data_IF_666220555202
#
_entry.id   IF_666220555202
#
_cell.length_a   1.000
_cell.length_b   1.000
_cell.length_c   1.000
_cell.angle_alpha   90.00
_cell.angle_beta   90.00
_cell.angle_gamma   90.00
#
_symmetry.space_group_name_H-M   'P 1'
#
loop_
_entity.id
_entity.type
_entity.pdbx_description
1 polymer ?
#
# COMPACT_ATOMS: atom_id res chain seq x y z
N UNK A 1 3.41 11.77 -1.01
CA UNK A 1 4.21 12.88 -1.29
C UNK A 1 2.89 13.83 -0.66
N UNK A 2 3.28 15.58 -0.05
CA UNK A 2 2.11 16.15 -0.81
C UNK A 2 2.06 17.13 -1.87
N UNK A 3 0.93 17.57 -2.01
CA UNK A 3 1.18 18.29 -4.16
C UNK A 3 2.08 19.26 -3.86
N UNK A 4 2.03 20.47 -2.58
CA UNK A 4 2.85 21.20 -2.60
C UNK A 4 4.44 21.21 -2.55
N UNK A 5 4.63 19.96 -1.63
CA UNK A 5 5.97 19.41 -1.39
C UNK A 5 6.83 18.70 -2.92
N UNK A 6 5.90 18.70 -3.59
CA UNK A 6 5.97 18.03 -4.97
C UNK A 6 6.79 19.05 -5.97
N UNK A 7 6.12 20.06 -5.75
CA UNK A 7 6.02 21.44 -6.75
C UNK A 7 7.17 22.12 -6.03
N UNK A 8 7.58 21.95 -4.51
CA UNK A 8 8.32 22.97 -4.56
C UNK A 8 9.62 22.34 -4.20
N UNK A 9 9.52 20.74 -4.47
CA UNK A 9 10.67 20.15 -4.49
C UNK A 9 11.28 20.12 -6.29
N UNK A 10 10.26 20.20 -7.26
CA UNK A 10 10.48 20.90 -8.61
C UNK A 10 11.08 21.41 -8.56
N UNK A 11 10.67 22.99 -8.19
CA UNK A 11 10.87 24.36 -8.11
C UNK A 11 12.42 24.53 -7.74
N UNK A 12 12.75 24.47 -6.54
CA UNK A 12 13.79 25.02 -5.76
C UNK A 12 15.20 23.65 -5.74
N UNK A 13 14.70 22.48 -6.33
CA UNK A 13 15.88 21.45 -6.30
C UNK A 13 15.87 20.60 -7.55
N UNK A 14 15.12 20.49 -8.38
CA UNK A 14 15.12 19.63 -9.61
C UNK A 14 15.56 20.27 -10.73
N UNK A 15 15.16 21.01 -10.79
CA UNK A 15 14.65 22.30 -12.00
C UNK A 15 16.44 23.09 -11.62
N UNK A 16 16.63 23.43 -10.50
CA UNK A 16 17.95 24.51 -10.68
C UNK A 16 19.48 23.49 -10.42
N UNK A 17 19.55 22.09 -9.99
CA UNK A 17 20.21 21.06 -10.26
C UNK A 17 20.63 20.20 -11.70
N UNK A 18 19.54 20.42 -12.44
CA UNK A 18 19.51 19.21 -13.40
C UNK A 18 19.36 20.39 -14.84
N UNK A 19 19.32 21.49 -15.05
CA UNK A 19 19.09 22.78 -15.87
C UNK A 19 20.48 22.53 -17.03
N UNK A 20 19.57 22.36 -18.26
CA UNK A 20 20.00 22.03 -19.24
C UNK A 20 19.37 23.01 -20.12
N UNK A 21 20.24 23.18 -21.32
CA UNK A 21 19.88 23.75 -22.71
C UNK A 21 18.54 23.09 -23.49
N UNK A 22 18.74 21.45 -23.22
CA UNK A 22 18.22 20.17 -23.97
C UNK A 22 16.63 19.98 -23.20
N UNK A 23 15.60 19.76 -23.81
CA UNK A 23 15.09 18.73 -22.93
C UNK A 23 15.20 17.73 -22.09
N UNK A 24 14.60 17.73 -21.17
CA UNK A 24 14.83 16.46 -19.76
C UNK A 24 13.62 15.44 -19.97
N UNK A 25 13.74 14.46 -19.31
CA UNK A 25 12.33 13.65 -19.34
C UNK A 25 12.75 13.15 -17.73
N UNK A 26 11.58 13.34 -17.24
CA UNK A 26 11.19 13.24 -15.53
C UNK A 26 10.16 11.73 -15.66
N UNK A 27 10.82 10.70 -14.67
CA UNK A 27 9.75 9.58 -15.04
C UNK A 27 9.47 9.39 -13.08
N UNK A 28 8.05 9.16 -13.09
CA UNK A 28 7.37 9.15 -11.84
C UNK A 28 6.88 8.11 -11.95
N UNK A 29 6.86 7.73 -10.35
CA UNK A 29 5.61 6.46 -10.37
C UNK A 29 4.46 6.93 -10.16
N UNK A 30 3.12 5.94 -11.01
CA UNK A 30 2.13 6.38 -11.54
C UNK A 30 1.01 5.89 -10.16
N UNK A 31 1.22 7.07 -9.06
CA UNK A 31 0.82 7.36 -8.00
C UNK A 31 0.21 8.86 -8.47
N UNK A 32 -0.57 8.72 -9.06
CA UNK A 32 -1.47 9.69 -10.16
C UNK A 32 -2.09 10.76 -8.66
N UNK A 33 -1.95 10.66 -7.35
CA UNK A 33 -2.50 11.41 -6.66
C UNK A 33 -1.54 13.24 -6.26
N UNK A 34 -0.30 13.09 -6.93
CA UNK A 34 0.57 13.83 -6.58
C UNK A 34 0.72 15.19 -7.94
N UNK A 35 0.41 14.45 -8.99
CA UNK A 35 0.62 15.58 -10.21
C UNK A 35 -0.87 16.63 -10.87
N UNK A 36 -0.24 17.43 -10.02
CA UNK A 36 -0.95 18.96 -10.10
C UNK A 36 -0.84 20.03 -11.45
N UNK A 37 -1.46 20.39 -11.41
CA UNK A 37 -1.83 21.13 -13.05
C UNK A 37 -0.37 22.01 -12.62
N UNK A 38 -0.41 22.74 -11.32
CA UNK A 38 0.93 23.61 -11.32
C UNK A 38 2.16 23.03 -11.99
N UNK A 39 2.12 21.39 -11.09
CA UNK A 39 3.34 20.60 -11.24
C UNK A 39 3.61 20.39 -12.90
N UNK A 40 2.61 20.38 -13.38
CA UNK A 40 2.65 19.83 -14.87
C UNK A 40 3.07 21.59 -15.83
N UNK A 41 2.79 22.56 -15.48
CA UNK A 41 2.76 24.24 -15.83
C UNK A 41 4.13 24.23 -15.94
N UNK A 42 4.61 23.92 -14.37
CA UNK A 42 6.24 24.51 -13.95
C UNK A 42 7.12 23.57 -15.53
N UNK A 43 6.98 22.10 -14.90
CA UNK A 43 7.46 21.49 -15.92
C UNK A 43 7.73 21.33 -17.81
N UNK A 44 6.22 22.10 -17.53
CA UNK A 44 6.46 22.59 -19.60
C UNK A 44 7.53 23.46 -19.55
N UNK A 45 6.80 24.71 -18.47
CA UNK A 45 7.60 26.24 -18.89
C UNK A 45 9.50 25.97 -18.47
N UNK A 46 9.52 25.19 -17.89
CA UNK A 46 11.07 24.18 -17.86
C UNK A 46 11.94 23.33 -18.91
N UNK A 47 11.07 22.76 -20.08
CA UNK A 47 11.43 22.13 -20.76
C UNK A 47 11.42 20.68 -20.06
N UNK A 48 10.69 20.77 -19.35
CA UNK A 48 10.89 18.96 -18.34
C UNK A 48 9.33 18.04 -19.25
N UNK A 49 9.58 17.51 -19.46
CA UNK A 49 8.46 15.88 -20.00
C UNK A 49 8.72 14.96 -18.73
N UNK A 50 7.05 14.97 -18.78
CA UNK A 50 7.10 14.09 -17.69
C UNK A 50 6.27 12.77 -18.30
N UNK A 51 6.80 11.68 -18.16
CA UNK A 51 5.79 10.27 -17.56
C UNK A 51 5.80 9.40 -16.54
N UNK A 52 4.61 9.37 -16.29
CA UNK A 52 3.81 8.03 -15.29
C UNK A 52 4.08 6.91 -15.78
N UNK A 53 4.82 6.04 -15.11
CA UNK A 53 4.72 4.49 -15.05
C UNK A 53 3.58 4.43 -14.84
N UNK A 54 3.17 2.80 -15.53
CA UNK A 54 1.93 2.31 -15.29
C UNK A 54 1.98 1.48 -13.57
N UNK A 55 0.57 1.36 -13.49
CA UNK A 55 0.43 1.32 -12.13
C UNK A 55 0.79 -0.07 -11.58
N UNK A 56 1.20 -0.47 -10.63
CA UNK A 56 2.76 -1.61 -10.64
C UNK A 56 3.46 -1.81 -11.50
N UNK A 57 4.09 -1.09 -12.32
CA UNK A 57 5.50 -1.84 -13.07
C UNK A 57 6.55 -0.64 -12.22
N UNK A 58 6.83 -0.43 -11.09
CA UNK A 58 7.51 -0.35 -10.63
C UNK A 58 9.08 -0.95 -10.76
N UNK A 59 8.80 -2.22 -9.82
CA UNK A 59 9.60 -3.20 -10.18
C UNK A 59 10.13 -3.70 -11.38
N UNK A 60 9.30 -3.30 -12.50
CA UNK A 60 9.91 -3.37 -14.09
C UNK A 60 10.25 -2.11 -14.67
N UNK A 61 10.16 -0.97 -14.37
CA UNK A 61 10.48 0.20 -15.54
C UNK A 61 11.24 1.64 -14.08
N UNK A 62 11.34 1.15 -13.10
CA UNK A 62 11.58 2.06 -12.37
C UNK A 62 13.33 1.77 -11.76
N UNK A 63 14.11 2.63 -12.62
CA UNK A 63 15.75 2.32 -12.23
C UNK A 63 15.86 2.31 -10.90
N UNK A 64 15.29 3.21 -9.83
CA UNK A 64 15.86 3.76 -8.61
C UNK A 64 15.55 1.99 -7.62
N UNK A 65 14.19 1.14 -7.75
CA UNK A 65 13.85 -0.15 -7.58
C UNK A 65 14.53 -1.25 -7.90
N UNK A 66 15.40 -1.01 -9.02
CA UNK A 66 15.97 -2.32 -9.83
C UNK A 66 17.51 -2.52 -10.01
N UNK A 67 17.79 -1.31 -9.72
CA UNK A 67 19.31 -1.01 -9.53
C UNK A 67 19.76 -0.28 -8.56
N UNK A 68 19.23 0.24 -7.83
CA UNK A 68 19.86 1.74 -6.83
C UNK A 68 19.41 0.81 -5.26
N UNK A 69 18.18 1.28 -4.93
CA UNK A 69 17.55 0.77 -3.71
C UNK A 69 18.33 -0.59 -3.33
N UNK A 70 18.44 -1.91 -3.82
CA UNK A 70 19.18 -3.25 -3.02
C UNK A 70 20.78 -2.30 -3.01
N UNK A 71 21.73 -2.25 -3.49
CA UNK A 71 22.89 -1.59 -3.01
C UNK A 71 23.51 -0.42 -1.86
N UNK A 72 22.06 0.22 -2.28
CA UNK A 72 21.90 1.12 -0.82
C UNK A 72 21.21 0.56 0.56
N UNK A 73 20.32 -0.38 0.69
CA UNK A 73 19.97 -0.97 1.39
C UNK A 73 21.12 -2.16 2.12
N UNK A 74 22.16 -2.22 1.00
CA UNK A 74 23.46 -3.15 1.70
C UNK A 74 24.29 -2.48 2.13
N UNK A 75 24.86 -1.42 1.50
CA UNK A 75 25.65 -0.71 2.45
C UNK A 75 25.40 0.25 3.71
N UNK A 76 24.24 0.53 3.71
CA UNK A 76 23.32 0.99 4.63
C UNK A 76 23.74 -0.19 6.15
N UNK A 77 23.28 -1.26 5.50
CA UNK A 77 23.10 -2.52 6.48
C UNK A 77 24.55 -2.75 6.79
N UNK A 78 25.51 -2.67 6.32
CA UNK A 78 27.10 -2.81 6.50
C UNK A 78 27.64 -1.87 7.63
N UNK A 79 27.10 -0.59 7.18
CA UNK A 79 27.49 0.56 8.47
C UNK A 79 26.86 0.66 9.23
N UNK A 80 25.69 0.01 9.42
CA UNK A 80 24.99 0.03 10.79
C UNK A 80 25.69 -1.44 11.28
N UNK A 81 26.11 -2.49 10.73
CA UNK A 81 26.55 -3.73 11.30
C UNK A 81 28.24 -3.65 11.65
N UNK A 82 28.43 -2.42 11.40
CA UNK A 82 30.00 -2.01 11.70
C UNK A 82 30.29 -0.77 12.91
N UNK A 83 29.14 -0.04 12.96
CA UNK A 83 28.92 0.68 14.32
C UNK A 83 28.68 -0.22 15.31
N UNK A 84 27.83 -0.98 14.91
CA UNK A 84 27.19 -2.11 15.87
C UNK A 84 28.06 -2.84 16.70
N UNK A 85 29.14 -3.32 15.98
CA UNK A 85 30.47 -3.95 16.63
C UNK A 85 31.41 -3.05 17.37
N UNK A 86 31.71 -1.90 16.73
CA UNK A 86 32.54 -0.73 17.00
C UNK A 86 32.36 -0.45 18.68
N UNK A 87 31.10 0.18 18.25
CA UNK A 87 30.22 1.18 19.89
C UNK A 87 29.69 -0.10 20.47
N UNK A 88 29.31 -1.45 20.30
CA UNK A 88 28.62 -1.65 20.79
C UNK A 88 27.31 -1.52 21.64
N UNK A 89 26.88 -0.53 20.89
CA UNK A 89 25.79 0.12 21.40
C UNK A 89 24.19 0.17 20.14
N UNK A 90 23.52 0.38 20.37
CA UNK A 90 22.04 0.09 19.17
C UNK A 90 22.02 1.12 18.08
N UNK A 91 21.78 0.72 17.40
CA UNK A 91 21.46 1.88 15.91
C UNK A 91 20.44 3.35 16.90
N UNK A 92 20.50 4.13 16.59
CA UNK A 92 19.71 5.48 17.05
C UNK A 92 19.20 5.93 15.66
N UNK A 93 18.15 6.43 16.22
CA UNK A 93 17.49 7.66 15.03
C UNK A 93 18.40 8.81 14.53
N UNK A 94 19.18 9.12 14.76
CA UNK A 94 20.40 10.15 15.33
C UNK A 94 21.42 9.48 14.24
N UNK A 95 21.33 8.19 14.57
CA UNK A 95 22.94 7.57 13.43
C UNK A 95 22.50 7.32 11.80
N UNK A 96 21.31 7.67 11.59
CA UNK A 96 20.64 7.31 9.91
C UNK A 96 21.47 8.13 9.17
N UNK A 97 21.55 9.16 9.55
CA UNK A 97 22.08 10.00 8.44
C UNK A 97 23.75 9.71 7.90
N UNK A 98 24.61 9.28 9.61
CA UNK A 98 25.91 8.96 9.11
C UNK A 98 25.88 7.90 8.20
N UNK A 99 24.74 6.30 8.80
CA UNK A 99 24.79 5.65 7.88
C UNK A 99 24.38 5.68 6.13
N UNK A 100 23.63 6.61 6.54
CA UNK A 100 22.80 6.77 5.01
C UNK A 100 23.86 7.44 3.63
N UNK A 101 24.46 8.75 4.39
CA UNK A 101 25.87 9.44 3.69
C UNK A 101 26.85 8.73 3.49
N UNK A 102 27.14 7.96 4.14
CA UNK A 102 28.36 6.62 3.58
C UNK A 102 27.35 5.66 2.19
N UNK A 103 26.56 5.25 3.11
CA UNK A 103 25.77 4.47 2.08
C UNK A 103 25.20 5.24 0.79
N UNK A 104 25.36 6.38 0.41
CA UNK A 104 24.60 6.89 0.01
C UNK A 104 26.15 7.08 -1.54
N UNK A 105 26.89 7.75 -0.61
CA UNK A 105 28.09 7.86 -1.52
C UNK A 105 29.00 6.72 -2.34
N UNK A 106 28.48 5.39 -1.55
CA UNK A 106 29.06 4.06 -2.23
C UNK A 106 27.85 3.42 -3.48
N UNK A 107 26.78 4.19 -3.23
CA UNK A 107 25.72 3.25 -3.67
C UNK A 107 25.24 4.56 -5.77
N UNK A 108 25.25 5.58 -5.20
CA UNK A 108 25.18 6.31 -6.55
C UNK A 108 25.94 6.66 -7.15
N UNK A 109 27.25 6.39 -7.75
CA UNK A 109 28.03 6.36 -8.09
C UNK A 109 27.50 6.31 -9.86
N UNK A 110 28.02 7.22 -11.08
CA UNK A 110 27.63 6.83 -12.03
C UNK A 110 27.37 5.35 -12.66
N UNK A 111 28.36 5.20 -13.21
CA UNK A 111 28.34 3.56 -13.11
C UNK A 111 27.01 2.69 -12.60
N UNK A 112 26.61 2.94 -11.57
CA UNK A 112 25.44 2.05 -10.82
C UNK A 112 24.47 2.57 -11.26
N UNK A 113 24.02 3.94 -11.55
CA UNK A 113 23.05 4.82 -12.50
C UNK A 113 23.03 4.40 -13.39
N UNK A 114 23.59 4.73 -14.35
CA UNK A 114 23.66 4.47 -15.74
C UNK A 114 23.59 2.81 -16.07
N UNK A 115 24.13 1.84 -15.10
CA UNK A 115 23.16 0.58 -14.84
C UNK A 115 22.63 0.04 -14.87
N UNK A 116 21.79 0.82 -13.68
CA UNK A 116 20.26 0.94 -13.44
C UNK A 116 19.51 1.59 -14.75
N UNK A 117 19.73 2.17 -15.63
CA UNK A 117 19.07 2.83 -16.34
C UNK A 117 19.30 1.90 -17.60
N UNK A 118 20.50 1.21 -18.21
CA UNK A 118 20.42 0.27 -18.80
C UNK A 118 19.83 -1.25 -18.60
N UNK A 119 19.73 -1.75 -16.95
CA UNK A 119 19.00 -2.76 -17.02
C UNK A 119 17.21 -2.62 -17.51
N UNK A 120 16.94 -0.96 -17.42
CA UNK A 120 15.72 -0.62 -17.54
C UNK A 120 15.21 -0.80 -19.24
N UNK A 121 16.31 -0.79 -20.12
CA UNK A 121 16.32 -0.60 -21.71
C UNK A 121 15.82 0.95 -21.88
N UNK A 122 16.15 1.76 -20.89
CA UNK A 122 15.91 3.17 -20.61
C UNK A 122 16.65 4.01 -21.50
N UNK A 123 18.14 3.59 -21.41
CA UNK A 123 19.55 4.40 -21.67
C UNK A 123 20.47 3.30 -22.13
N UNK A 124 20.88 2.54 -23.18
CA UNK A 124 20.35 2.82 -24.34
C UNK A 124 18.46 2.25 -24.29
N UNK A 125 17.82 2.92 -25.21
CA UNK A 125 16.78 2.68 -25.32
C UNK A 125 15.89 1.08 -26.09
N UNK A 126 15.68 0.30 -24.91
CA UNK A 126 15.75 -1.29 -26.16
C UNK A 126 14.47 -1.85 -24.84
N UNK A 127 13.13 -1.71 -25.34
CA UNK A 127 11.96 -2.47 -24.76
C UNK A 127 11.94 -3.68 -24.20
N UNK A 128 12.71 -4.74 -25.20
CA UNK A 128 12.68 -6.06 -25.07
C UNK A 128 13.28 -6.63 -23.71
N UNK A 129 14.10 -5.52 -23.02
CA UNK A 129 14.57 -5.45 -21.69
C UNK A 129 13.03 -5.83 -20.59
N UNK A 130 12.73 -5.16 -20.69
CA UNK A 130 11.16 -5.03 -20.00
C UNK A 130 9.87 -6.20 -20.28
N UNK A 131 9.92 -6.26 -21.28
CA UNK A 131 8.43 -7.02 -22.40
C UNK A 131 9.35 -8.53 -22.42
N UNK A 132 10.41 -9.16 -22.06
CA UNK A 132 10.77 -10.31 -21.62
C UNK A 132 10.52 -10.99 -20.48
N UNK A 133 10.17 -9.88 -19.22
CA UNK A 133 10.08 -10.17 -18.17
C UNK A 133 8.32 -10.31 -17.74
N UNK A 134 7.87 -9.58 -18.67
CA UNK A 134 6.05 -9.39 -18.67
C UNK A 134 5.85 -10.76 -18.92
N UNK A 135 6.40 -11.61 -20.12
CA UNK A 135 6.03 -12.56 -21.24
C UNK A 135 6.08 -14.22 -20.68
N UNK A 136 6.75 -13.86 -19.04
CA UNK A 136 7.17 -15.11 -18.51
C UNK A 136 6.41 -15.08 -17.40
N UNK A 137 5.67 -14.40 -16.72
CA UNK A 137 4.48 -14.20 -15.62
C UNK A 137 3.42 -15.09 -15.83
N UNK A 138 3.33 -14.64 -17.07
CA UNK A 138 1.43 -15.59 -17.92
C UNK A 138 1.74 -16.41 -17.70
N UNK A 139 2.62 -17.73 -17.37
CA UNK A 139 2.83 -18.77 -17.81
C UNK A 139 3.29 -19.88 -16.40
N UNK A 140 2.04 -19.83 -15.37
CA UNK A 140 1.96 -20.57 -14.86
C UNK A 140 1.21 -22.31 -14.65
N UNK A 141 1.88 -22.80 -15.31
CA UNK A 141 1.34 -24.42 -15.52
C UNK A 141 0.99 -24.89 -13.88
N UNK A 142 -0.79 -25.29 -13.64
CA UNK A 142 -0.85 -26.08 -12.48
C UNK A 142 -0.47 -27.14 -12.29
N UNK A 143 0.31 -27.91 -11.39
CA UNK A 143 0.38 -29.35 -11.53
C UNK A 143 -0.51 -29.92 -10.84
N UNK A 144 -1.03 -31.23 -12.02
CA UNK A 144 -2.07 -32.60 -11.75
C UNK A 144 -1.27 -33.40 -11.12
N UNK A 145 -2.35 -33.51 -9.76
CA UNK A 145 -2.00 -34.46 -9.05
C UNK A 145 -3.29 -35.74 -9.72
N UNK A 146 -2.66 -37.13 -10.06
CA UNK A 146 -3.90 -38.12 -9.79
C UNK A 146 -4.47 -38.50 -8.53
N UNK A 147 -5.72 -38.14 -8.53
CA UNK A 147 -6.47 -39.44 -7.39
C UNK A 147 -6.18 -40.81 -7.69
N UNK A 148 -6.47 -41.35 -6.90
CA UNK A 148 -6.95 -42.70 -6.59
C UNK A 148 -6.60 -43.34 -5.49
N UNK A 149 -6.37 -44.21 -4.16
CA UNK A 149 -7.72 -44.95 -3.56
C UNK A 149 -7.62 -44.83 -2.18
N UNK A 150 -9.07 -44.90 -2.11
CA UNK A 150 -9.26 -44.40 -0.48
C UNK A 150 -10.03 -42.84 -0.69
N UNK A 151 -11.50 -42.68 -1.17
CA UNK A 151 -12.08 -41.99 -1.08
C UNK A 151 -12.20 -41.42 0.71
N UNK A 152 -11.32 -40.32 1.10
CA UNK A 152 -12.00 -39.45 2.22
C UNK A 152 -13.11 -39.17 2.29
N UNK A 153 -14.20 -39.26 3.11
CA UNK A 153 -14.91 -38.49 3.68
C UNK A 153 -14.73 -36.76 3.15
N UNK A 154 -16.38 -36.33 2.74
CA UNK A 154 -16.08 -35.05 2.43
C UNK A 154 -17.43 -34.30 3.60
N UNK A 155 -18.02 -34.81 4.55
CA UNK A 155 -18.49 -34.71 5.53
C UNK A 155 -18.80 -35.32 6.52
N UNK A 156 -18.80 -34.96 7.60
CA UNK A 156 -19.23 -35.65 9.12
C UNK A 156 -20.38 -36.65 9.21
N UNK A 157 -21.41 -36.54 8.22
CA UNK A 157 -22.28 -37.78 8.07
C UNK A 157 -21.83 -39.32 7.16
N UNK A 158 -20.92 -38.53 6.31
CA UNK A 158 -20.46 -39.71 4.83
C UNK A 158 -19.08 -40.48 5.90
N UNK A 159 -18.55 -40.09 7.07
CA UNK A 159 -17.49 -40.49 7.97
C UNK A 159 -18.14 -41.36 9.24
N UNK A 160 -18.84 -40.85 9.41
CA UNK A 160 -19.87 -42.02 10.70
C UNK A 160 -20.33 -42.91 10.21
N UNK A 161 -21.21 -42.96 8.53
CA UNK A 161 -21.49 -44.26 7.86
C UNK A 161 -20.73 -45.16 7.50
N UNK A 162 -19.12 -44.68 7.15
CA UNK A 162 -17.88 -45.12 7.09
C UNK A 162 -17.43 -46.26 7.58
N UNK A 163 -17.48 -45.36 8.97
CA UNK A 163 -16.92 -45.55 10.22
C UNK A 163 -17.78 -46.96 11.03
N UNK A 164 -19.45 -46.82 11.25
CA UNK A 164 -20.15 -47.80 10.97
C UNK A 164 -19.98 -49.06 10.05
N UNK A 165 -19.79 -48.87 9.00
CA UNK A 165 -19.46 -49.89 8.09
C UNK A 165 -17.85 -50.66 8.57
N UNK A 166 -16.88 -49.82 8.52
CA UNK A 166 -16.08 -50.51 9.02
C UNK A 166 -15.92 -51.48 10.52
N UNK A 167 -16.65 -51.17 11.43
CA UNK A 167 -17.41 -51.59 12.19
C UNK A 167 -17.52 -53.33 12.02
N UNK A 168 -18.08 -53.43 11.03
CA UNK A 168 -18.74 -54.93 10.31
C UNK A 168 -17.70 -55.42 10.12
N UNK A 169 -16.44 -54.70 9.88
CA UNK A 169 -15.17 -55.98 9.15
C UNK A 169 -14.48 -56.71 10.03
N UNK A 170 -14.31 -56.13 11.14
CA UNK A 170 -13.35 -57.02 12.68
C UNK A 170 -14.08 -58.31 12.55
N UNK A 171 -12.61 -59.34 12.39
CA UNK A 171 -13.42 -60.55 12.53
C UNK A 171 -13.50 -61.04 14.11
N UNK A 172 -14.46 -62.17 14.34
CA UNK A 172 -14.47 -63.25 15.11
C UNK A 172 -13.39 -62.90 16.38
N UNK A 173 -12.86 -62.05 16.54
CA UNK A 173 -11.64 -62.27 17.61
C UNK A 173 -12.48 -62.39 19.11
N UNK A 174 -11.95 -62.91 20.26
CA UNK A 174 -12.77 -62.94 21.36
C UNK A 174 -12.98 -61.68 22.05
N UNK A 175 -13.85 -61.77 22.72
CA UNK A 175 -15.32 -60.77 23.17
C UNK A 175 -14.04 -59.34 24.01
N UNK A 176 -13.45 -59.60 24.71
CA UNK A 176 -12.54 -58.47 25.01
C UNK A 176 -11.66 -57.55 24.24
N UNK A 177 -11.12 -58.49 23.12
CA UNK A 177 -10.30 -57.53 22.31
C UNK A 177 -11.42 -56.78 21.52
N UNK A 178 -12.36 -57.39 20.74
CA UNK A 178 -12.72 -56.86 19.87
C UNK A 178 -13.78 -55.10 20.23
N UNK A 179 -14.33 -55.75 21.38
CA UNK A 179 -14.85 -54.05 22.28
C UNK A 179 -14.29 -52.62 22.40
N UNK A 180 -12.79 -53.48 22.54
CA UNK A 180 -11.63 -52.24 22.21
C UNK A 180 -11.33 -51.75 21.56
N UNK A 181 -11.16 -52.33 19.95
CA UNK A 181 -10.90 -51.95 18.75
C UNK A 181 -12.34 -51.37 18.32
N UNK A 182 -13.74 -51.70 18.87
CA UNK A 182 -14.31 -51.23 18.29
C UNK A 182 -14.57 -49.18 18.79
N UNK A 183 -14.32 -49.55 20.28
CA UNK A 183 -14.21 -48.25 21.36
C UNK A 183 -13.25 -47.52 20.57
N UNK A 184 -12.28 -47.59 20.21
CA UNK A 184 -11.29 -46.88 19.68
C UNK A 184 -11.43 -46.62 17.80
N UNK A 185 -12.53 -47.32 17.23
CA UNK A 185 -12.93 -46.79 15.80
C UNK A 185 -13.92 -45.58 16.13
N UNK A 186 -14.65 -45.81 17.32
CA UNK A 186 -16.07 -44.87 17.09
C UNK A 186 -15.20 -43.34 17.69
N UNK A 187 -14.59 -43.99 18.67
CA UNK A 187 -13.79 -42.88 19.57
C UNK A 187 -12.92 -41.79 18.50
N UNK A 188 -12.55 -42.34 17.53
CA UNK A 188 -11.51 -41.73 16.21
C UNK A 188 -12.60 -41.07 15.59
N UNK A 189 -13.57 -41.71 14.84
CA UNK A 189 -14.67 -41.44 14.27
C UNK A 189 -15.56 -39.68 14.62
N UNK A 190 -16.06 -39.73 16.03
CA UNK A 190 -16.42 -39.07 16.21
C UNK A 190 -15.41 -37.36 17.02
N UNK A 191 -14.28 -37.99 17.36
CA UNK A 191 -13.11 -36.66 17.31
C UNK A 191 -13.18 -36.19 16.15
N UNK A 192 -13.10 -36.84 14.71
CA UNK A 192 -12.72 -36.28 13.39
C UNK A 192 -14.02 -35.70 13.25
N UNK A 193 -15.56 -36.33 13.58
CA UNK A 193 -16.50 -35.35 13.35
C UNK A 193 -16.59 -33.91 14.22
N UNK A 194 -16.05 -34.08 15.08
CA UNK A 194 -16.25 -32.83 15.88
C UNK A 194 -15.08 -31.38 15.15
N UNK A 195 -13.92 -32.57 14.74
CA UNK A 195 -12.58 -31.56 14.05
C UNK A 195 -13.16 -31.03 12.89
N UNK A 196 -14.25 -31.88 11.63
CA UNK A 196 -14.65 -31.02 10.70
C UNK A 196 -15.78 -30.14 10.81
N UNK A 197 -16.34 -30.23 11.75
CA UNK A 197 -17.52 -29.49 12.13
C UNK A 197 -17.19 -27.94 12.82
N UNK A 198 -16.09 -27.91 13.51
CA UNK A 198 -15.08 -26.80 13.70
C UNK A 198 -14.79 -26.19 12.50
N UNK A 199 -13.75 -27.09 11.58
CA UNK A 199 -13.68 -26.36 10.04
C UNK A 199 -14.33 -25.70 9.50
N UNK A 200 -16.08 -26.27 9.65
CA UNK A 200 -16.87 -26.12 8.82
C UNK A 200 -17.68 -24.77 9.34
N UNK A 201 -17.26 -24.81 10.81
CA UNK A 201 -17.69 -23.11 11.34
C UNK A 201 -16.54 -22.31 11.28
N UNK A 202 -15.36 -22.14 11.15
CA UNK A 202 -14.20 -21.66 10.89
C UNK A 202 -14.54 -21.15 9.47
N UNK A 203 -14.71 -21.89 8.78
CA UNK A 203 -15.27 -21.55 7.11
C UNK A 203 -15.64 -20.52 7.02
N UNK A 204 -17.21 -20.46 7.53
CA UNK A 204 -18.54 -19.92 7.67
C UNK A 204 -18.65 -18.61 8.37
N UNK A 205 -18.17 -18.50 9.56
CA UNK A 205 -17.10 -17.56 10.05
C UNK A 205 -15.72 -16.65 9.03
N UNK A 206 -14.99 -17.37 8.43
CA UNK A 206 -14.42 -16.47 7.65
C UNK A 206 -14.46 -16.17 6.14
N UNK A 207 -16.06 -16.81 6.06
CA UNK A 207 -17.05 -16.08 4.57
C UNK A 207 -18.07 -14.86 5.09
N UNK A 208 -18.52 -15.41 6.57
CA UNK A 208 -18.96 -13.79 6.82
C UNK A 208 -18.35 -12.51 7.14
N UNK A 209 -16.79 -12.69 7.72
CA UNK A 209 -15.93 -11.39 7.31
C UNK A 209 -15.60 -11.39 6.28
N UNK A 210 -15.74 -12.24 5.45
CA UNK A 210 -15.05 -11.80 3.84
C UNK A 210 -16.03 -10.74 3.38
N UNK A 211 -17.73 -11.17 3.47
CA UNK A 211 -18.38 -10.20 3.17
C UNK A 211 -18.70 -9.20 3.51
N UNK A 212 -18.41 -9.44 4.87
CA UNK A 212 -18.69 -8.03 5.92
C UNK A 212 -17.11 -7.10 5.26
N UNK A 213 -15.86 -7.49 4.51
CA UNK A 213 -15.14 -6.97 3.99
C UNK A 213 -15.42 -6.55 2.39
N UNK A 214 -16.02 -7.00 2.05
CA UNK A 214 -16.59 -6.46 0.64
C UNK A 214 -17.16 -5.35 0.46
N UNK A 215 -17.75 -5.07 1.37
CA UNK A 215 -18.73 -3.43 1.06
C UNK A 215 -17.56 -2.59 1.40
N UNK A 216 -16.58 -2.77 1.69
CA UNK A 216 -15.36 -1.88 1.99
C UNK A 216 -13.84 -2.20 0.52
N UNK A 217 -14.26 -2.98 0.10
CA UNK A 217 -13.29 -3.51 -1.17
C UNK A 217 -13.49 -2.26 -1.98
N UNK A 218 -12.06 -1.95 -2.36
CA UNK A 218 -12.18 -0.96 -3.75
C UNK A 218 -11.37 -1.87 -3.96
N UNK A 219 -12.75 -2.15 -5.66
CA UNK A 219 -12.00 -3.33 -6.53
C UNK A 219 -10.29 -2.84 -6.70
N UNK A 220 -9.64 -3.75 -6.60
CA UNK A 220 -8.43 -3.75 -6.94
C UNK A 220 -7.81 -4.04 -7.77
N UNK A 221 -7.73 -3.47 -8.89
CA UNK A 221 -7.24 -3.99 -10.47
C UNK A 221 -6.57 -4.95 -10.39
N UNK A 222 -6.18 -5.92 -11.46
CA UNK A 222 -5.53 -7.18 -11.24
C UNK A 222 -4.39 -7.18 -11.91
N UNK A 223 -3.16 -7.11 -10.74
CA UNK A 223 -1.97 -6.94 -10.56
C UNK A 223 -1.38 -7.41 -11.80
N UNK A 224 -1.75 -8.51 -12.46
CA UNK A 224 -1.10 -8.52 -13.61
C UNK A 224 -1.90 -8.33 -15.14
N UNK A 225 -2.06 -6.85 -14.82
CA UNK A 225 -2.29 -5.91 -15.91
C UNK A 225 -2.14 -4.71 -15.63
N UNK A 226 -1.01 -4.59 -15.89
CA UNK A 226 -0.56 -2.99 -16.29
C UNK A 226 -0.97 -1.90 -16.90
N UNK A 227 -1.41 -0.74 -16.14
CA UNK A 227 -1.91 0.24 -16.96
C UNK A 227 -1.60 0.95 -18.18
N UNK A 228 -1.95 1.73 -19.26
CA UNK A 228 -0.88 2.36 -19.75
C UNK A 228 -0.12 3.58 -19.37
N UNK A 229 1.07 3.60 -19.80
CA UNK A 229 2.13 4.22 -19.40
C UNK A 229 1.39 5.64 -19.87
N UNK A 230 1.36 7.08 -19.25
CA UNK A 230 1.06 8.28 -18.92
C UNK A 230 1.73 9.75 -19.26
N UNK A 231 1.53 9.42 -20.61
CA UNK A 231 2.71 10.78 -21.31
C UNK A 231 1.93 12.24 -20.90
N UNK A 232 2.32 13.28 -20.21
CA UNK A 232 1.64 14.44 -19.55
C UNK A 232 1.93 15.15 -20.78
N UNK A 233 0.39 15.36 -21.47
CA UNK A 233 0.65 16.39 -22.99
C UNK A 233 -0.36 18.05 -22.44
N UNK A 234 -0.41 18.80 -23.22
CA UNK A 234 -0.65 20.26 -23.00
C UNK A 234 -2.25 20.16 -22.66
N UNK A 235 -2.78 19.36 -23.47
CA UNK A 235 -4.14 18.67 -23.43
C UNK A 235 -4.64 18.36 -21.58
N UNK A 236 -3.81 17.27 -20.89
CA UNK A 236 -3.93 16.82 -20.06
C UNK A 236 -3.63 17.92 -18.83
N UNK A 237 -2.83 18.88 -18.92
CA UNK A 237 -2.51 20.09 -18.58
C UNK A 237 -3.76 20.78 -18.27
N UNK A 238 -4.59 21.28 -19.51
CA UNK A 238 -6.16 22.00 -19.75
C UNK A 238 -6.74 21.04 -18.77
N UNK A 239 -7.29 19.93 -19.06
CA UNK A 239 -8.11 19.22 -18.34
C UNK A 239 -8.01 19.15 -16.43
N UNK A 240 -6.62 19.54 -16.31
CA UNK A 240 -6.15 19.23 -14.84
C UNK A 240 -6.72 20.84 -14.14
N UNK A 241 -6.23 21.83 -15.44
CA UNK A 241 -6.77 23.24 -14.67
C UNK A 241 -8.17 22.99 -14.92
N UNK A 242 -9.26 22.69 -15.69
CA UNK A 242 -10.93 22.50 -15.79
C UNK A 242 -11.27 21.51 -14.53
N UNK A 243 -10.77 20.87 -13.86
CA UNK A 243 -10.87 20.25 -13.14
C UNK A 243 -10.85 20.70 -11.55
N UNK A 244 -9.58 21.24 -11.56
CA UNK A 244 -9.41 22.35 -10.19
C UNK A 244 -10.08 23.31 -10.00
N UNK A 245 -10.72 24.05 -11.22
CA UNK A 245 -11.55 25.38 -11.13
C UNK A 245 -12.84 24.65 -11.11
N UNK A 246 -13.01 23.56 -11.62
CA UNK A 246 -14.93 22.79 -10.93
C UNK A 246 -14.23 22.53 -9.66
N UNK A 247 -13.46 22.41 -8.97
CA UNK A 247 -13.45 21.47 -7.48
C UNK A 247 -13.19 22.98 -6.78
N UNK A 248 -12.80 23.85 -6.78
CA UNK A 248 -12.95 25.26 -6.42
C UNK A 248 -14.30 25.91 -6.25
N UNK A 249 -14.97 26.15 -7.31
CA UNK A 249 -16.71 26.10 -7.72
C UNK A 249 -17.91 25.14 -6.85
N UNK A 250 -17.06 23.85 -6.46
CA UNK A 250 -18.07 23.07 -5.71
C UNK A 250 -17.45 23.44 -4.07
N UNK A 251 -16.78 23.48 -3.69
CA UNK A 251 -16.10 24.24 -1.89
C UNK A 251 -17.48 25.33 -1.77
N UNK A 252 -17.84 26.15 -2.17
CA UNK A 252 -19.01 26.82 -1.70
C UNK A 252 -20.13 26.65 -0.98
N UNK A 253 -20.26 25.21 -1.45
CA UNK A 253 -22.28 24.78 -1.11
C UNK A 253 -21.24 23.88 0.46
N UNK A 254 -20.44 23.29 0.60
CA UNK A 254 -20.29 22.40 1.69
C UNK A 254 -20.00 23.49 2.72
N UNK A 255 -20.23 24.70 2.93
CA UNK A 255 -19.93 25.11 4.19
C UNK A 255 -21.17 25.84 4.39
N UNK A 256 -22.57 25.84 3.49
CA UNK A 256 -23.54 26.46 3.51
C UNK A 256 -24.27 25.22 4.46
N UNK A 257 -24.16 24.32 3.59
CA UNK A 257 -24.63 22.94 3.86
C UNK A 257 -24.35 22.38 5.53
N UNK A 258 -23.40 22.69 6.20
CA UNK A 258 -22.48 22.65 7.64
C UNK A 258 -22.84 23.19 8.27
N UNK A 259 -23.25 25.03 7.80
CA UNK A 259 -23.91 26.02 8.80
C UNK A 259 -25.19 25.40 8.82
N UNK A 260 -26.12 25.06 7.81
CA UNK A 260 -27.61 24.56 8.23
C UNK A 260 -27.30 23.01 9.35
N UNK A 261 -26.60 22.33 9.24
CA UNK A 261 -26.68 21.30 10.16
C UNK A 261 -26.42 21.71 11.73
N UNK A 262 -25.60 22.67 12.05
CA UNK A 262 -25.27 22.78 13.45
C UNK A 262 -26.07 24.13 14.14
N UNK A 263 -27.35 24.57 13.16
CA UNK A 263 -28.08 25.31 13.79
C UNK A 263 -29.34 24.80 14.13
N UNK A 264 -29.56 23.33 14.38
CA UNK A 264 -30.14 22.53 14.98
C UNK A 264 -30.35 21.59 16.10
N UNK A 265 -29.08 21.94 16.71
CA UNK A 265 -28.99 21.03 18.07
C UNK A 265 -28.71 22.40 18.81
N UNK A 266 -29.50 22.88 19.95
CA UNK A 266 -29.24 23.38 21.12
C UNK A 266 -30.28 23.01 22.17
N UNK A 267 -31.00 22.55 22.87
CA UNK A 267 -31.87 22.34 24.04
C UNK A 267 -31.10 22.06 24.83
N UNK A 268 -30.93 22.44 26.18
CA UNK A 268 -30.47 21.73 28.34
C UNK A 268 -29.06 21.78 28.11
N UNK A 269 -28.83 22.69 28.93
CA UNK A 269 -28.32 22.74 30.21
C UNK A 269 -26.92 21.82 30.87
N UNK A 270 -26.53 23.26 31.67
CA UNK A 270 -25.79 22.87 33.22
C UNK A 270 -24.78 23.24 32.78
N UNK A 271 -24.13 24.22 33.26
CA UNK A 271 -23.20 25.10 34.19
C UNK A 271 -21.81 24.15 33.91
N UNK A 272 -20.60 25.68 33.76
CA UNK A 272 -19.31 25.73 34.51
C UNK A 272 -18.87 26.84 34.55
N UNK A 273 -18.74 27.72 36.21
CA UNK A 273 -18.01 28.49 36.33
C UNK A 273 -17.36 29.59 35.43
N UNK A 274 -16.69 30.31 35.28
CA UNK A 274 -16.06 31.64 35.38
C UNK A 274 -16.09 32.58 35.84
N UNK A 275 -14.89 32.92 36.83
CA UNK A 275 -14.70 34.02 37.43
C UNK A 275 -14.80 35.23 37.27
N UNK A 276 -15.79 36.70 37.78
CA UNK A 276 -15.83 37.55 37.45
C UNK A 276 -14.56 38.48 37.61
N UNK A 277 -14.22 38.96 36.60
CA UNK A 277 -12.86 40.48 37.21
C UNK A 277 -13.91 41.45 36.13
N UNK A 278 -14.57 42.50 36.87
CA UNK A 278 -14.99 44.25 36.27
C UNK A 278 -14.11 44.77 36.07
N UNK A 279 -13.95 45.56 34.57
CA UNK A 279 -13.71 46.57 34.52
C UNK A 279 -15.03 47.69 34.26
N UNK A 280 -14.65 49.07 34.94
CA UNK A 280 -14.92 49.59 34.43
C UNK A 280 -14.70 50.88 33.00
N UNK A 281 -14.99 50.29 31.85
CA UNK A 281 -14.65 51.97 30.94
C UNK A 281 -15.26 53.30 31.34
N UNK A 282 -15.47 53.92 30.29
CA UNK A 282 -14.74 54.91 29.68
C UNK A 282 -15.54 56.28 29.86
N UNK A 283 -14.80 57.30 28.63
CA UNK A 283 -14.97 58.93 28.75
C UNK A 283 -15.52 59.66 29.96
N UNK A 284 -14.89 60.93 30.11
CA UNK A 284 -15.00 61.79 28.55
C UNK A 284 -14.53 63.41 29.10
N UNK A 285 -13.29 63.42 28.15
CA UNK A 285 -13.05 64.92 28.97
C UNK A 285 -13.85 66.67 28.90
N UNK A 286 -13.14 67.04 29.71
CA UNK A 286 -13.43 68.76 29.37
C UNK A 286 -12.32 69.62 30.04
N UNK A 287 -12.22 71.04 29.35
CA UNK A 287 -11.22 71.91 29.56
C UNK A 287 -10.43 72.03 31.01
N UNK A 288 -9.15 72.61 30.58
CA UNK A 288 -8.56 73.61 30.43
C UNK A 288 -8.42 74.66 31.79
N UNK A 289 -7.48 74.95 32.70
CA UNK A 289 -7.02 76.40 32.96
C UNK A 289 -7.74 76.61 34.36
N UNK A 290 -6.80 76.48 35.56
CA UNK A 290 -6.08 77.91 35.91
C UNK A 290 -5.13 77.12 37.16
#
# INVERSE_FOLDING_TARGET
>A
MDDQLGLAWLCEHFEPKTYTQHPRLLILDGHGSHITWQFCQFALESNIQIICLPAHSTHLLQPLDVGIFSPLQHYYGKAADTHMRDTRTGVKKGTFWTFYTEAHALTFLPKTIQSAFRAMGIVPFNPNKVLVKVTKVTKTTTPNCPTTIFTTPRNHHQLRQQALAATSFFPLSPKSSRESYLAVVLRLADLTECALTEVEIAKAETQQLQEGYEGKRTIKADRRVLSKARIITGEDIIRLQEERKAQELRKPNQRSTKKKKSSFTSFNSSSFFFWSFSTPGPNSGFSRSH
#
